data_IF_662760699861
#
_entry.id   IF_662760699861
#
_cell.length_a   1.000
_cell.length_b   1.000
_cell.length_c   1.000
_cell.angle_alpha   90.00
_cell.angle_beta   90.00
_cell.angle_gamma   90.00
#
_symmetry.space_group_name_H-M   'P 1'
#
loop_
_entity.id
_entity.type
_entity.pdbx_description
1 polymer ?
#
# COMPACT_ATOMS: atom_id res chain seq x y z
N UNK A 1 -7.39 2.23 -13.21
CA UNK A 1 -9.04 2.33 -13.74
C UNK A 1 -9.44 0.96 -14.61
N UNK A 2 -8.23 1.35 -15.57
CA UNK A 2 -8.42 0.39 -16.73
C UNK A 2 -8.31 -1.32 -16.18
N UNK A 3 -7.50 -1.48 -15.60
CA UNK A 3 -6.95 -2.63 -14.63
C UNK A 3 -8.49 -3.48 -14.16
N UNK A 4 -9.18 -2.60 -13.22
CA UNK A 4 -10.34 -2.93 -12.53
C UNK A 4 -11.72 -3.40 -13.98
N UNK A 5 -11.55 -2.94 -14.69
CA UNK A 5 -12.26 -2.94 -15.97
C UNK A 5 -12.34 -4.09 -16.67
N UNK A 6 -10.88 -4.76 -17.09
CA UNK A 6 -10.34 -5.84 -17.86
C UNK A 6 -11.00 -6.82 -16.95
N UNK A 7 -10.49 -6.62 -15.68
CA UNK A 7 -10.62 -8.24 -14.62
C UNK A 7 -11.93 -8.12 -14.52
N UNK A 8 -12.78 -7.47 -14.53
CA UNK A 8 -14.14 -7.78 -14.47
C UNK A 8 -14.86 -7.93 -15.50
N UNK A 9 -14.03 -7.52 -16.76
CA UNK A 9 -14.47 -8.35 -18.28
C UNK A 9 -14.33 -9.59 -17.88
N UNK A 10 -13.11 -10.16 -17.86
CA UNK A 10 -12.52 -11.44 -17.80
C UNK A 10 -13.20 -12.11 -16.78
N UNK A 11 -13.47 -11.72 -15.75
CA UNK A 11 -14.45 -12.40 -14.70
C UNK A 11 -15.71 -13.21 -15.11
N UNK A 12 -16.78 -11.84 -16.29
CA UNK A 12 -17.57 -11.97 -16.47
C UNK A 12 -17.71 -12.98 -17.74
N UNK A 13 -16.85 -12.51 -18.71
CA UNK A 13 -16.71 -13.87 -19.80
C UNK A 13 -16.29 -15.14 -19.22
N UNK A 14 -15.54 -15.33 -18.73
CA UNK A 14 -15.04 -16.70 -18.09
C UNK A 14 -16.69 -16.94 -17.51
N UNK A 15 -17.61 -16.59 -17.06
CA UNK A 15 -18.77 -16.71 -16.62
C UNK A 15 -20.03 -17.20 -17.55
N UNK A 16 -19.64 -16.59 -18.63
CA UNK A 16 -21.05 -16.33 -19.50
C UNK A 16 -20.59 -17.60 -20.71
N UNK A 17 -19.27 -18.18 -20.43
CA UNK A 17 -18.57 -18.99 -21.24
C UNK A 17 -18.44 -20.29 -20.67
N UNK A 18 -19.36 -20.52 -19.37
CA UNK A 18 -19.54 -21.92 -19.08
C UNK A 18 -20.76 -22.58 -19.02
N UNK A 19 -21.27 -23.64 -20.06
CA UNK A 19 -22.33 -24.50 -20.08
C UNK A 19 -22.09 -26.14 -19.06
N UNK A 20 -20.90 -26.02 -18.58
CA UNK A 20 -20.75 -27.05 -17.90
C UNK A 20 -19.68 -27.24 -16.50
N UNK A 21 -20.04 -27.44 -15.80
CA UNK A 21 -18.96 -27.67 -13.98
C UNK A 21 -17.71 -28.33 -14.79
N UNK A 22 -16.49 -27.81 -14.70
CA UNK A 22 -15.11 -28.95 -14.69
C UNK A 22 -15.29 -30.12 -13.85
N UNK A 23 -15.27 -31.35 -14.24
CA UNK A 23 -15.17 -32.42 -13.97
C UNK A 23 -13.97 -32.50 -13.25
N UNK A 24 -12.71 -32.23 -13.11
CA UNK A 24 -11.51 -32.01 -12.16
C UNK A 24 -11.20 -30.73 -11.52
N UNK A 25 -10.85 -30.48 -10.11
CA UNK A 25 -10.08 -29.58 -9.69
C UNK A 25 -9.23 -29.66 -9.37
N UNK A 26 -8.34 -29.45 -10.10
CA UNK A 26 -6.85 -29.30 -10.13
C UNK A 26 -6.35 -27.75 -9.70
N UNK A 27 -7.40 -26.68 -9.17
CA UNK A 27 -6.57 -25.26 -9.11
C UNK A 27 -6.71 -24.77 -7.94
N UNK A 28 -5.76 -25.92 -7.21
CA UNK A 28 -5.55 -25.28 -5.66
C UNK A 28 -5.04 -23.74 -5.31
N UNK A 29 -3.87 -24.13 -6.02
CA UNK A 29 -2.31 -23.22 -5.64
C UNK A 29 -2.84 -21.91 -6.39
N UNK A 30 -3.40 -21.83 -7.54
CA UNK A 30 -3.99 -20.27 -8.59
C UNK A 30 -5.02 -19.45 -7.69
N UNK A 31 -5.86 -20.43 -6.96
CA UNK A 31 -7.01 -19.96 -6.12
C UNK A 31 -6.26 -18.72 -4.75
N UNK A 32 -5.18 -19.39 -4.16
CA UNK A 32 -5.15 -18.78 -3.25
C UNK A 32 -3.60 -18.02 -3.37
N UNK A 33 -3.13 -17.86 -3.92
CA UNK A 33 -2.31 -16.71 -5.05
C UNK A 33 -3.01 -15.74 -5.11
N UNK A 34 -4.41 -15.88 -6.29
CA UNK A 34 -5.25 -14.67 -6.65
C UNK A 34 -6.09 -13.82 -5.47
N UNK A 35 -6.34 -14.95 -4.08
CA UNK A 35 -7.13 -14.72 -3.39
C UNK A 35 -6.58 -13.56 -2.28
N UNK A 36 -4.84 -13.96 -2.32
CA UNK A 36 -4.16 -12.61 -1.35
C UNK A 36 -3.76 -12.18 -2.05
N UNK A 37 -3.85 -11.75 -3.55
CA UNK A 37 -4.06 -10.50 -4.09
C UNK A 37 -4.90 -9.64 -4.03
N UNK A 38 -5.76 -10.23 -4.15
CA UNK A 38 -7.36 -9.53 -3.97
C UNK A 38 -7.55 -8.64 -2.69
N UNK A 39 -7.24 -9.56 -1.51
CA UNK A 39 -7.44 -9.07 0.04
C UNK A 39 -6.42 -8.52 0.36
N UNK A 40 -4.86 -8.30 -0.40
CA UNK A 40 -4.18 -7.42 0.11
C UNK A 40 -4.35 -6.08 -0.95
N UNK A 41 -4.97 -6.13 -1.73
CA UNK A 41 -5.53 -5.11 -2.76
C UNK A 41 -6.32 -4.10 -2.07
N UNK A 42 -7.55 -4.96 -1.65
CA UNK A 42 -8.72 -4.63 -0.30
C UNK A 42 -8.17 -3.77 0.94
N UNK A 43 -7.56 -4.24 1.32
CA UNK A 43 -6.52 -3.82 2.49
C UNK A 43 -5.68 -2.45 2.53
N UNK A 44 -5.09 -2.56 1.10
CA UNK A 44 -4.69 -1.09 0.86
C UNK A 44 -4.97 -0.01 0.65
N UNK A 45 -6.09 -0.16 -0.19
CA UNK A 45 -7.02 0.75 -0.38
C UNK A 45 -8.16 1.55 0.70
N UNK A 46 -8.62 0.52 1.61
CA UNK A 46 -8.91 1.16 3.29
C UNK A 46 -7.88 2.00 3.45
N UNK A 47 -6.31 1.86 3.67
CA UNK A 47 -5.58 2.44 4.19
C UNK A 47 -5.13 3.71 3.53
N UNK A 48 -5.48 3.75 2.15
CA UNK A 48 -4.97 4.83 1.65
C UNK A 48 -6.60 5.68 1.63
N UNK A 49 -7.33 5.18 1.79
CA UNK A 49 -8.68 5.89 2.55
C UNK A 49 -8.18 6.39 3.65
N UNK A 50 -7.73 5.83 4.37
CA UNK A 50 -7.43 6.05 5.80
C UNK A 50 -6.82 7.46 6.42
N UNK A 51 -5.35 7.05 5.20
CA UNK A 51 -4.23 7.98 5.18
C UNK A 51 -4.83 9.16 4.52
N UNK A 52 -5.61 9.29 3.44
CA UNK A 52 -5.54 10.62 3.35
C UNK A 52 -6.86 11.53 4.14
N UNK A 53 -7.75 10.85 4.63
CA UNK A 53 -8.96 11.14 5.83
C UNK A 53 -8.08 11.85 7.18
N UNK A 54 -6.59 10.99 7.07
CA UNK A 54 -6.26 11.87 8.47
C UNK A 54 -5.08 12.28 8.25
N UNK A 55 -4.08 12.53 7.25
CA UNK A 55 -3.31 13.95 6.64
C UNK A 55 -3.43 14.53 5.95
N UNK A 56 -4.32 14.13 5.15
CA UNK A 56 -4.77 15.12 3.78
C UNK A 56 -5.98 16.08 4.12
N UNK A 57 -7.09 15.41 4.57
CA UNK A 57 -8.09 16.12 4.95
C UNK A 57 -8.52 16.06 6.42
N UNK A 58 -7.49 16.06 7.33
CA UNK A 58 -7.61 16.29 9.00
C UNK A 58 -8.73 15.92 10.03
N UNK A 59 -9.48 14.97 9.37
CA UNK A 59 -11.29 14.32 9.52
C UNK A 59 -11.25 13.37 11.27
N UNK A 60 -9.37 12.71 10.98
CA UNK A 60 -9.47 11.66 12.03
C UNK A 60 -8.69 12.72 13.26
N UNK A 61 -7.81 13.25 12.78
CA UNK A 61 -7.56 14.56 14.30
C UNK A 61 -7.30 15.90 13.79
N UNK A 62 -7.96 16.44 13.57
CA UNK A 62 -8.62 18.06 13.48
C UNK A 62 -7.45 18.94 14.43
N UNK A 63 -7.64 18.32 15.86
CA UNK A 63 -6.70 19.27 16.72
C UNK A 63 -4.82 19.17 16.07
N UNK A 64 -4.71 17.85 15.30
CA UNK A 64 -3.42 17.44 14.66
C UNK A 64 -3.01 18.55 13.34
N UNK A 65 -4.64 18.35 12.35
CA UNK A 65 -4.46 19.16 11.23
C UNK A 65 -4.25 20.78 11.39
N UNK A 66 -4.71 21.38 12.58
CA UNK A 66 -4.55 22.65 12.25
C UNK A 66 -3.08 23.51 13.28
N UNK A 67 -2.23 22.24 13.00
CA UNK A 67 -0.96 22.91 13.39
C UNK A 67 -0.32 23.54 12.12
N UNK A 68 -0.02 25.16 12.45
CA UNK A 68 0.28 26.17 11.21
C UNK A 68 1.76 26.46 11.24
N UNK A 69 2.82 26.55 10.33
CA UNK A 69 4.06 26.92 10.57
C UNK A 69 3.60 28.74 10.99
N UNK A 70 5.18 29.49 10.70
CA UNK A 70 5.24 30.83 10.77
C UNK A 70 4.70 31.93 9.52
N UNK A 71 4.49 31.13 8.37
CA UNK A 71 3.99 31.78 7.30
C UNK A 71 2.49 31.10 7.18
N UNK A 72 2.13 30.46 7.88
CA UNK A 72 0.33 30.34 7.79
C UNK A 72 0.02 29.05 7.29
N UNK A 73 1.04 28.13 7.21
CA UNK A 73 0.75 26.86 6.10
C UNK A 73 0.81 25.81 7.19
N UNK A 74 -0.20 24.51 6.69
CA UNK A 74 -0.03 23.87 7.31
C UNK A 74 1.39 23.23 7.50
N UNK A 75 1.65 22.95 9.03
CA UNK A 75 3.17 21.94 9.68
C UNK A 75 3.04 20.85 9.27
N UNK A 76 3.15 20.02 8.21
CA UNK A 76 3.31 18.50 7.79
C UNK A 76 4.28 18.02 8.37
N UNK A 77 5.50 18.56 8.70
CA UNK A 77 6.37 18.06 9.71
C UNK A 77 5.92 17.75 11.18
N UNK A 78 5.56 18.67 11.77
CA UNK A 78 5.11 18.03 12.94
C UNK A 78 3.97 17.42 13.10
N UNK A 79 3.07 17.59 12.08
CA UNK A 79 1.76 16.85 11.81
C UNK A 79 1.82 15.39 11.42
N UNK A 80 3.00 15.04 10.65
CA UNK A 80 3.64 13.60 11.01
C UNK A 80 4.25 13.00 12.30
N UNK A 81 5.03 13.87 12.69
CA UNK A 81 5.35 13.85 14.26
C UNK A 81 4.38 13.38 15.32
N UNK A 82 3.71 14.10 15.51
CA UNK A 82 2.55 14.00 16.36
C UNK A 82 1.57 12.83 16.44
N UNK A 83 1.20 12.51 14.89
CA UNK A 83 0.38 11.57 13.95
C UNK A 83 1.40 10.12 14.40
N UNK A 84 2.65 10.02 14.57
CA UNK A 84 3.26 8.46 14.51
C UNK A 84 3.58 8.54 16.20
N UNK A 85 2.93 9.32 16.89
CA UNK A 85 3.50 9.22 18.54
C UNK A 85 2.56 8.36 18.77
N UNK A 86 1.31 8.02 18.20
CA UNK A 86 0.14 7.41 18.87
C UNK A 86 0.65 5.91 18.06
N UNK A 87 1.19 5.03 19.16
CA UNK A 87 1.39 3.40 18.70
C UNK A 87 0.48 2.94 18.04
N UNK A 88 -0.97 2.99 18.11
CA UNK A 88 -2.04 2.31 17.22
C UNK A 88 -2.00 2.68 15.33
N UNK A 89 -1.54 4.35 15.29
CA UNK A 89 -1.27 5.04 13.49
C UNK A 89 0.21 4.44 13.33
N UNK A 90 0.88 4.31 14.22
CA UNK A 90 2.54 3.99 13.92
C UNK A 90 2.15 2.47 13.64
N UNK A 91 1.49 1.19 14.26
CA UNK A 91 1.89 -0.16 14.06
C UNK A 91 0.57 -0.57 12.93
N UNK A 92 -0.30 0.60 12.38
CA UNK A 92 -1.36 0.18 11.70
C UNK A 92 -0.44 0.66 10.38
N UNK A 93 -0.09 1.61 10.67
CA UNK A 93 0.74 2.30 9.31
C UNK A 93 2.05 1.23 8.55
N UNK A 94 2.97 0.73 9.56
CA UNK A 94 3.69 0.14 9.39
C UNK A 94 3.20 -1.42 8.98
N UNK A 95 2.31 -1.93 9.79
CA UNK A 95 1.38 -3.29 8.70
C UNK A 95 0.61 -2.76 7.43
N UNK A 96 0.35 -1.90 7.12
CA UNK A 96 -0.17 -1.60 5.62
C UNK A 96 1.07 -1.45 4.92
N UNK A 97 2.12 -0.84 5.08
CA UNK A 97 3.61 -0.32 4.20
C UNK A 97 4.36 -2.29 3.98
N UNK A 98 3.91 -2.98 5.15
CA UNK A 98 4.19 -4.66 5.08
C UNK A 98 3.55 -5.21 4.09
N UNK A 99 1.98 -4.88 3.96
CA UNK A 99 1.57 -5.90 3.06
C UNK A 99 1.52 -4.98 1.49
N UNK A 100 1.80 -3.53 1.34
CA UNK A 100 2.31 -3.41 0.39
C UNK A 100 3.35 -3.92 -0.31
N UNK A 101 4.45 -3.91 0.27
CA UNK A 101 5.43 -4.69 0.34
C UNK A 101 5.03 -6.05 -0.66
N UNK A 102 4.63 -6.69 0.13
CA UNK A 102 4.03 -8.13 -0.25
C UNK A 102 3.09 -7.79 -1.66
N UNK A 103 1.96 -6.70 -1.63
CA UNK A 103 1.35 -6.84 -3.09
C UNK A 103 1.82 -6.82 -4.13
N UNK A 104 2.98 -5.86 -4.10
CA UNK A 104 3.77 -5.27 -5.17
C UNK A 104 4.57 -6.55 -5.62
N UNK A 105 5.24 -7.15 -4.84
CA UNK A 105 6.14 -8.34 -4.76
C UNK A 105 5.43 -9.16 -5.76
N UNK A 106 3.98 -9.09 -5.58
CA UNK A 106 3.44 -10.47 -6.16
C UNK A 106 2.65 -9.74 -7.10
N UNK A 107 1.90 -8.67 -7.28
CA UNK A 107 1.48 -7.71 -8.90
C UNK A 107 2.42 -7.47 -9.75
N UNK A 108 3.77 -6.92 -9.84
CA UNK A 108 5.21 -6.74 -10.40
C UNK A 108 5.23 -7.91 -11.54
N UNK A 109 4.95 -9.40 -10.51
CA UNK A 109 4.97 -10.31 -11.82
C UNK A 109 3.63 -10.38 -13.22
N UNK A 110 2.67 -9.96 -12.45
CA UNK A 110 1.34 -10.47 -12.92
C UNK A 110 1.61 -8.78 -14.05
N UNK A 111 1.61 -7.68 -13.86
CA UNK A 111 2.03 -7.01 -14.34
C UNK A 111 3.14 -7.09 -15.95
N UNK A 112 4.06 -7.61 -15.07
CA UNK A 112 4.86 -8.22 -16.61
C UNK A 112 4.30 -9.20 -17.79
N UNK A 113 3.87 -10.20 -17.04
CA UNK A 113 3.32 -11.08 -18.04
C UNK A 113 1.80 -10.66 -18.69
N UNK A 114 1.46 -9.21 -18.29
CA UNK A 114 -0.23 -9.31 -18.83
C UNK A 114 0.80 -7.93 -19.92
N UNK A 115 1.80 -7.75 -20.15
CA UNK A 115 2.36 -7.00 -21.17
C UNK A 115 3.66 -7.57 -21.95
N UNK A 116 3.46 -8.60 -22.02
CA UNK A 116 4.02 -10.03 -22.76
C UNK A 116 5.48 -9.50 -22.33
N UNK A 117 5.96 -8.85 -21.50
CA UNK A 117 7.46 -8.59 -21.64
C UNK A 117 8.30 -9.85 -21.08
N UNK A 118 7.44 -10.51 -20.94
CA UNK A 118 7.92 -11.89 -19.37
C UNK A 118 8.51 -13.19 -20.48
N UNK A 119 9.90 -13.17 -20.44
CA UNK A 119 10.66 -13.57 -21.10
C UNK A 119 12.21 -14.42 -20.02
N UNK A 120 11.53 -15.25 -19.81
CA UNK A 120 12.51 -16.66 -19.04
C UNK A 120 13.39 -15.44 -17.92
N UNK A 121 14.77 -15.51 -18.09
CA UNK A 121 15.98 -14.65 -17.22
C UNK A 121 15.84 -13.22 -17.21
N UNK A 122 14.83 -12.35 -18.07
CA UNK A 122 14.41 -11.23 -17.62
C UNK A 122 13.24 -11.22 -16.26
N UNK A 123 12.31 -11.96 -16.27
CA UNK A 123 10.98 -12.46 -15.29
C UNK A 123 11.90 -12.05 -13.80
N UNK A 124 12.86 -13.20 -13.59
CA UNK A 124 13.45 -12.89 -12.44
C UNK A 124 14.52 -11.70 -11.81
N UNK A 125 15.33 -11.42 -13.03
CA UNK A 125 15.72 -9.64 -12.37
C UNK A 125 14.61 -8.71 -12.61
N UNK A 126 13.08 -8.62 -12.83
CA UNK A 126 12.41 -7.74 -13.01
C UNK A 126 11.87 -7.86 -11.49
N UNK A 127 11.35 -9.22 -11.15
CA UNK A 127 10.95 -9.60 -9.81
C UNK A 127 11.75 -9.23 -8.73
N UNK A 128 13.25 -9.39 -8.80
CA UNK A 128 13.82 -9.23 -7.33
C UNK A 128 14.12 -7.27 -7.77
N UNK A 129 14.40 -6.68 -8.88
CA UNK A 129 14.21 -5.41 -8.64
C UNK A 129 12.95 -5.12 -8.46
N UNK A 130 12.04 -5.64 -8.59
CA UNK A 130 10.44 -4.48 -7.83
C UNK A 130 10.53 -4.89 -6.47
N UNK A 131 10.92 -6.26 -5.62
CA UNK A 131 10.93 -6.42 -4.45
C UNK A 131 11.94 -5.45 -4.10
N UNK A 132 13.42 -5.19 -4.93
CA UNK A 132 14.32 -4.31 -4.16
C UNK A 132 13.73 -3.00 -3.95
N UNK A 133 13.38 -2.18 -5.26
CA UNK A 133 12.64 -1.02 -4.99
C UNK A 133 11.23 -1.33 -3.52
N UNK A 134 10.42 -1.97 -3.63
CA UNK A 134 9.27 -2.56 -2.40
C UNK A 134 9.89 -2.51 -1.27
N UNK A 135 10.56 -3.09 -0.81
CA UNK A 135 11.68 -3.00 0.15
C UNK A 135 12.60 -1.96 1.00
N UNK A 136 13.18 -1.08 -0.57
CA UNK A 136 13.73 -0.02 0.15
C UNK A 136 12.71 0.95 0.39
N UNK A 137 11.37 1.48 0.21
CA UNK A 137 10.58 2.11 -0.10
C UNK A 137 9.56 1.31 1.99
N UNK A 138 9.65 0.54 2.11
CA UNK A 138 8.94 -0.31 3.11
C UNK A 138 9.96 0.68 4.21
N UNK A 139 11.36 0.37 4.39
CA UNK A 139 12.50 0.48 5.17
C UNK A 139 12.54 2.16 5.28
N UNK A 140 12.65 2.44 4.22
CA UNK A 140 12.77 4.12 4.56
C UNK A 140 11.31 4.96 4.86
N UNK A 141 10.25 4.47 4.83
CA UNK A 141 8.83 5.18 4.75
C UNK A 141 8.77 4.73 6.38
N UNK A 142 8.98 3.58 6.87
CA UNK A 142 8.80 2.47 8.17
C UNK A 142 10.00 3.31 9.06
N UNK A 143 11.06 3.84 8.94
CA UNK A 143 11.88 4.38 9.51
C UNK A 143 12.06 5.59 9.83
N UNK A 144 10.63 6.37 9.12
CA UNK A 144 10.46 8.22 9.23
C UNK A 144 9.38 7.72 10.58
N UNK A 145 8.61 6.36 10.89
CA UNK A 145 7.38 6.39 11.60
C UNK A 145 8.29 6.07 12.98
N UNK A 146 8.86 5.17 12.88
CA UNK A 146 9.38 4.77 14.27
C UNK A 146 10.75 5.87 14.77
N UNK A 147 11.47 6.84 13.60
CA UNK A 147 11.87 7.75 13.97
C UNK A 147 11.26 8.85 15.07
N UNK A 148 10.34 9.02 14.22
CA UNK A 148 8.87 9.51 14.95
C UNK A 148 8.29 8.98 16.31
N UNK A 149 7.82 8.04 16.50
CA UNK A 149 7.26 7.26 17.62
C UNK A 149 8.54 7.28 19.01
N UNK A 150 9.84 6.74 18.77
CA UNK A 150 10.77 6.57 19.74
C UNK A 150 11.13 7.96 19.34
N UNK A 151 10.92 9.29 19.38
CA UNK A 151 10.90 10.68 19.71
C UNK A 151 12.47 11.15 18.94
N UNK A 152 12.87 10.09 17.97
CA UNK A 152 14.66 10.54 17.37
C UNK A 152 14.30 12.01 16.64
N UNK A 153 13.33 12.29 16.24
CA UNK A 153 13.18 13.54 15.41
C UNK A 153 12.62 14.68 16.78
N UNK A 154 12.92 15.96 16.21
CA UNK A 154 13.08 16.68 16.90
C UNK A 154 12.04 17.89 16.31
N UNK A 155 11.39 17.91 17.29
CA UNK A 155 10.31 19.18 16.82
C UNK A 155 10.69 20.87 16.31
N UNK A 156 9.86 21.46 15.81
CA UNK A 156 10.29 22.43 14.98
C UNK A 156 10.52 24.14 16.37
N UNK A 157 11.13 24.54 16.28
CA UNK A 157 10.96 25.42 17.85
C UNK A 157 9.53 26.20 17.78
N UNK A 158 8.76 26.31 16.86
CA UNK A 158 7.50 27.45 16.71
C UNK A 158 6.67 26.30 17.23
N UNK A 159 6.66 24.59 17.14
CA UNK A 159 6.01 24.03 18.08
C UNK A 159 5.81 23.79 19.55
N UNK A 160 5.34 24.73 20.17
CA UNK A 160 5.41 24.48 22.24
C UNK A 160 4.75 26.27 22.11
N UNK A 161 5.07 27.03 21.38
CA UNK A 161 4.09 28.55 21.94
C UNK A 161 2.86 28.92 22.29
#
# INVERSE_FOLDING_TARGET
>A
MAHIKTAIQLALQNKSAKPVRYAYEDTVEASYASRTMMISGVIIFMFIVYHLMHFTLGITHPNIYSLHDPKGRHDVYSMVIFSFRDYWVCGSYILAMAVLCFHLSHGISSLFQSLGLNVGRREKKLKIAGISIASLIFIGNSSIALASLFGFLSLPPWVGH
#
